data_IF_914531074788
#
_entry.id   IF_914531074788
#
_cell.length_a   1.000
_cell.length_b   1.000
_cell.length_c   1.000
_cell.angle_alpha   90.00
_cell.angle_beta   90.00
_cell.angle_gamma   90.00
#
_symmetry.space_group_name_H-M   'P 1'
#
loop_
_entity.id
_entity.type
_entity.pdbx_description
1 polymer ?
#
# COMPACT_ATOMS: atom_id res chain seq x y z
N UNK A 1 2.37 0.76 36.08
CA UNK A 1 3.73 -0.24 35.89
C UNK A 1 2.99 -0.55 34.46
N UNK A 2 4.04 -0.49 33.78
CA UNK A 2 4.21 -0.27 32.33
C UNK A 2 4.74 -2.23 31.71
N UNK A 3 3.07 -2.66 31.19
CA UNK A 3 3.48 -3.53 30.71
C UNK A 3 2.89 -3.84 29.02
N UNK A 4 3.53 -3.59 28.00
CA UNK A 4 3.83 -4.00 26.36
C UNK A 4 1.98 -4.24 26.01
N UNK A 5 2.26 -3.07 25.29
CA UNK A 5 0.89 -3.00 23.58
C UNK A 5 1.80 -4.69 23.53
N UNK A 6 0.71 -5.51 23.84
CA UNK A 6 0.79 -7.31 22.86
C UNK A 6 0.80 -6.99 21.92
N UNK A 7 2.20 -7.14 20.59
CA UNK A 7 2.50 -7.55 19.84
C UNK A 7 1.36 -9.14 19.16
N UNK A 8 -0.27 -8.44 19.01
CA UNK A 8 -0.89 -9.73 19.15
C UNK A 8 -0.24 -9.95 17.41
N UNK A 9 0.16 -11.54 17.26
CA UNK A 9 0.26 -11.98 16.07
C UNK A 9 -1.07 -11.82 15.14
N UNK A 10 -2.00 -11.16 15.02
CA UNK A 10 -3.41 -10.94 14.20
C UNK A 10 -3.05 -9.28 14.04
N UNK A 11 -1.90 -8.73 14.60
CA UNK A 11 -1.77 -7.04 14.56
C UNK A 11 -0.93 -6.49 12.84
N UNK A 12 -2.05 -6.01 11.96
CA UNK A 12 -1.38 -5.47 10.87
C UNK A 12 0.29 -4.65 10.75
N UNK A 13 0.10 -4.16 12.19
CA UNK A 13 1.82 -3.47 11.72
C UNK A 13 3.02 -4.85 11.59
N UNK A 14 2.37 -6.07 12.46
CA UNK A 14 3.56 -6.91 12.41
C UNK A 14 3.78 -7.39 10.47
N UNK A 15 2.92 -7.64 9.95
CA UNK A 15 2.25 -8.03 9.00
C UNK A 15 2.89 -6.84 7.92
N UNK A 16 2.67 -5.37 8.42
CA UNK A 16 3.28 -4.89 7.16
C UNK A 16 4.83 -5.16 6.86
N UNK A 17 5.38 -5.13 8.63
CA UNK A 17 6.54 -4.63 9.04
C UNK A 17 7.39 -5.83 8.43
N UNK A 18 6.91 -7.34 8.28
CA UNK A 18 7.03 -8.64 7.58
C UNK A 18 7.46 -8.54 6.23
N UNK A 19 5.95 -7.74 5.51
CA UNK A 19 6.02 -7.49 3.95
C UNK A 19 7.47 -6.52 3.72
N UNK A 20 7.39 -5.75 4.55
CA UNK A 20 8.99 -4.46 4.34
C UNK A 20 10.14 -5.49 4.57
N UNK A 21 9.89 -6.02 4.94
CA UNK A 21 11.04 -7.11 5.14
C UNK A 21 11.57 -7.73 4.21
N UNK A 22 10.45 -8.79 3.53
CA UNK A 22 10.74 -9.59 2.19
C UNK A 22 10.80 -8.45 0.91
N UNK A 23 10.44 -7.15 1.16
CA UNK A 23 10.76 -6.12 -0.17
C UNK A 23 12.24 -5.92 0.29
N UNK A 24 12.78 -5.81 0.75
CA UNK A 24 14.37 -5.35 1.26
C UNK A 24 15.32 -6.64 0.81
N UNK A 25 14.83 -8.23 0.67
CA UNK A 25 15.26 -9.44 0.61
C UNK A 25 14.77 -9.67 -1.11
N UNK A 26 14.21 -8.40 -1.86
CA UNK A 26 14.25 -8.96 -3.42
C UNK A 26 12.87 -10.04 -3.38
N UNK A 27 12.06 -10.13 -2.44
CA UNK A 27 11.49 -11.62 -2.39
C UNK A 27 9.99 -10.65 -2.38
N UNK A 28 9.77 -10.29 -3.97
CA UNK A 28 8.38 -9.31 -3.93
C UNK A 28 6.93 -10.26 -3.61
N UNK A 29 7.27 -11.77 -4.18
CA UNK A 29 6.04 -12.73 -3.81
C UNK A 29 5.63 -12.55 -2.26
N UNK A 30 6.56 -12.88 -1.98
CA UNK A 30 6.23 -12.92 -0.05
C UNK A 30 6.01 -11.93 0.68
N UNK A 31 6.56 -10.35 0.19
CA UNK A 31 6.60 -9.69 0.49
C UNK A 31 4.67 -8.56 0.56
N UNK A 32 4.16 -9.54 -0.66
CA UNK A 32 2.83 -9.33 -1.21
C UNK A 32 1.64 -9.71 -0.24
N UNK A 33 2.12 -11.33 -0.05
CA UNK A 33 1.32 -11.89 0.54
C UNK A 33 1.27 -11.24 2.21
N UNK A 34 2.29 -10.69 2.77
CA UNK A 34 2.21 -10.35 3.97
C UNK A 34 1.61 -9.16 4.18
N UNK A 35 1.82 -8.52 3.13
CA UNK A 35 1.34 -7.07 2.90
C UNK A 35 -0.30 -7.32 2.83
N UNK A 36 -0.50 -8.00 1.40
CA UNK A 36 -2.10 -8.43 1.52
C UNK A 36 -2.94 -8.72 3.11
N UNK A 37 -2.19 -9.57 3.92
CA UNK A 37 -2.53 -9.68 4.58
C UNK A 37 -2.79 -8.47 6.09
N UNK A 38 -1.62 -8.02 5.74
CA UNK A 38 -1.85 -6.30 6.65
C UNK A 38 -2.98 -5.47 6.40
N UNK A 39 -3.41 -5.41 5.12
CA UNK A 39 -4.84 -4.94 4.75
C UNK A 39 -5.98 -5.63 4.95
N UNK A 40 -6.22 -6.98 4.88
CA UNK A 40 -7.30 -7.92 5.47
C UNK A 40 -7.29 -7.58 6.97
N UNK A 41 -6.38 -7.45 7.75
CA UNK A 41 -6.16 -7.34 8.79
C UNK A 41 -6.37 -5.87 9.18
N UNK A 42 -7.47 -4.89 8.31
CA UNK A 42 -7.55 -3.36 8.66
C UNK A 42 -6.54 -2.31 8.95
N UNK A 43 -5.10 -2.75 8.32
CA UNK A 43 -4.39 -1.58 8.33
C UNK A 43 -4.79 -0.04 7.78
N UNK A 44 -4.37 0.92 8.36
CA UNK A 44 -5.29 2.00 7.75
C UNK A 44 -3.83 2.99 7.15
N UNK A 45 -2.36 2.36 7.90
CA UNK A 45 -1.45 2.94 6.84
C UNK A 45 -1.21 2.98 5.62
N UNK A 46 -0.84 4.69 5.19
CA UNK A 46 -0.80 5.02 3.81
C UNK A 46 0.84 3.93 2.72
N UNK A 47 1.63 3.61 4.23
CA UNK A 47 2.78 2.84 3.17
C UNK A 47 2.31 1.61 3.20
N UNK A 48 1.52 0.94 3.73
CA UNK A 48 1.16 -0.33 2.90
C UNK A 48 0.61 -0.23 1.40
N UNK A 49 -0.11 0.27 0.94
CA UNK A 49 -0.71 0.62 -0.02
C UNK A 49 0.16 0.78 -0.79
N UNK A 50 1.69 1.88 -0.76
CA UNK A 50 2.50 2.76 -1.43
C UNK A 50 3.50 1.49 -1.57
N UNK A 51 3.63 0.34 -0.58
CA UNK A 51 4.77 -0.96 -0.75
C UNK A 51 3.74 -2.20 -1.44
N UNK A 52 2.97 -2.31 -1.25
CA UNK A 52 2.03 -2.79 -2.39
C UNK A 52 1.97 -2.50 -4.44
N UNK A 53 1.43 -1.16 -4.17
CA UNK A 53 2.21 -0.54 -5.12
C UNK A 53 2.93 -1.10 -6.01
N UNK A 54 4.31 -0.92 -4.95
CA UNK A 54 5.72 -1.02 -5.77
C UNK A 54 5.75 -2.58 -5.68
N UNK A 55 5.40 -3.12 -4.64
CA UNK A 55 5.61 -4.66 -5.05
C UNK A 55 5.30 -5.44 -6.04
N UNK A 56 4.03 -5.14 -6.60
CA UNK A 56 2.86 -5.12 -7.57
C UNK A 56 3.52 -4.95 -9.60
N UNK A 57 4.29 -3.56 -9.26
CA UNK A 57 4.93 -3.30 -10.05
C UNK A 57 6.20 -3.95 -10.49
N UNK A 58 6.47 -4.31 -9.49
CA UNK A 58 8.02 -5.27 -10.11
C UNK A 58 8.01 -6.64 -10.08
N UNK A 59 7.12 -7.15 -9.90
CA UNK A 59 5.89 -8.45 -10.63
C UNK A 59 5.06 -8.61 -11.88
N UNK A 60 5.42 -7.08 -12.74
CA UNK A 60 4.57 -6.71 -13.50
C UNK A 60 2.77 -7.05 -13.61
N UNK A 61 2.57 -6.62 -12.29
CA UNK A 61 0.83 -6.81 -12.05
C UNK A 61 0.53 -5.18 -12.08
N UNK A 62 0.80 -4.46 -13.34
CA UNK A 62 0.29 -3.05 -13.16
C UNK A 62 -0.99 -2.95 -13.04
N UNK A 63 -1.72 -3.10 -13.40
CA UNK A 63 -3.21 -2.38 -12.66
C UNK A 63 -3.37 -3.02 -10.75
N UNK A 64 -2.88 -3.62 -10.44
CA UNK A 64 -2.97 -3.87 -8.95
C UNK A 64 -1.87 -2.98 -8.43
N UNK A 65 -0.81 -2.81 -9.25
CA UNK A 65 -0.06 -1.25 -8.68
C UNK A 65 -0.57 0.02 -9.06
N UNK A 66 -1.25 0.26 -9.90
CA UNK A 66 -2.39 1.82 -9.92
C UNK A 66 -3.03 1.06 -8.93
N UNK A 67 -3.77 0.63 -8.37
CA UNK A 67 -4.91 0.58 -7.77
C UNK A 67 -4.23 0.94 -6.22
N UNK A 68 -3.36 0.10 -5.73
CA UNK A 68 -2.97 0.39 -4.29
C UNK A 68 -1.99 1.96 -4.53
N UNK A 69 -1.51 2.77 -5.82
CA UNK A 69 -0.94 4.16 -5.91
C UNK A 69 -2.19 4.83 -5.45
N UNK A 70 -3.18 4.52 -5.88
CA UNK A 70 -4.26 5.47 -5.80
C UNK A 70 -4.51 5.22 -4.38
N UNK A 71 -4.91 4.10 -3.92
CA UNK A 71 -4.96 4.46 -1.88
C UNK A 71 -4.03 4.99 -1.52
N UNK A 72 -2.91 4.90 -1.59
CA UNK A 72 -1.89 5.42 -0.87
C UNK A 72 -1.87 7.20 -1.08
N UNK A 73 -1.95 7.14 -2.03
CA UNK A 73 -2.17 8.97 -2.50
C UNK A 73 -3.26 9.53 -1.91
N UNK A 74 -4.35 8.37 -1.94
CA UNK A 74 -5.81 9.54 -1.38
C UNK A 74 -5.87 9.37 0.18
N UNK A 75 -4.61 8.72 0.92
CA UNK A 75 -4.79 8.73 2.17
C UNK A 75 -3.71 8.98 2.74
N UNK A 76 -3.22 10.67 1.36
CA UNK A 76 -1.92 11.60 1.79
C UNK A 76 -0.72 11.31 1.81
N UNK A 77 -0.43 10.02 1.34
CA UNK A 77 1.45 9.56 0.97
C UNK A 77 2.17 10.04 0.42
N UNK A 78 2.79 11.18 0.86
CA UNK A 78 3.54 12.09 0.63
C UNK A 78 4.70 12.06 -1.16
N UNK A 79 5.00 10.52 -1.63
CA UNK A 79 6.11 10.30 -2.53
C UNK A 79 5.80 10.24 -3.50
N UNK A 80 6.03 11.00 -4.56
CA UNK A 80 5.49 10.61 -5.85
C UNK A 80 6.20 9.43 -6.60
N UNK A 81 7.09 8.94 -6.11
CA UNK A 81 8.08 7.93 -6.95
C UNK A 81 7.16 6.46 -7.40
N UNK A 82 6.26 6.00 -6.41
CA UNK A 82 5.51 4.94 -7.25
C UNK A 82 4.53 5.79 -8.34
N UNK A 83 3.96 6.60 -8.51
CA UNK A 83 3.17 7.54 -9.63
C UNK A 83 4.22 7.81 -10.80
N UNK A 84 5.40 8.07 -10.22
CA UNK A 84 6.27 8.56 -11.45
C UNK A 84 6.59 7.26 -12.31
N UNK A 85 7.18 6.46 -11.28
CA UNK A 85 7.59 4.70 -12.11
C UNK A 85 6.00 3.81 -12.72
N UNK A 86 4.81 4.19 -12.28
CA UNK A 86 3.94 3.98 -13.14
C UNK A 86 3.05 4.66 -14.27
N UNK A 87 3.84 6.24 -14.10
CA UNK A 87 3.65 6.86 -15.56
C UNK A 87 4.92 6.44 -16.65
N UNK A 88 6.15 6.39 -16.22
CA UNK A 88 6.84 5.53 -17.11
C UNK A 88 6.71 4.80 -17.70
N UNK A 89 6.15 3.55 -16.96
CA UNK A 89 5.74 2.28 -17.28
C UNK A 89 4.57 2.19 -18.20
N UNK A 90 3.71 3.64 -18.70
CA UNK A 90 2.68 3.57 -19.10
C UNK A 90 1.16 3.22 -18.43
N UNK A 91 1.47 3.05 -17.17
CA UNK A 91 0.49 2.55 -16.55
C UNK A 91 -0.45 3.24 -15.38
N UNK A 92 0.22 4.54 -15.62
CA UNK A 92 -0.74 5.50 -14.65
C UNK A 92 -2.21 5.85 -15.59
N UNK A 93 -2.95 5.93 -14.79
CA UNK A 93 -3.93 6.73 -15.15
C UNK A 93 -4.67 7.24 -13.95
N UNK A 94 -5.36 8.89 -14.34
CA UNK A 94 -5.52 9.38 -12.84
C UNK A 94 -6.58 9.00 -12.11
N UNK A 95 -6.79 8.92 -10.96
CA UNK A 95 -8.26 8.49 -10.37
C UNK A 95 -9.29 9.28 -10.56
N UNK A 96 -10.32 8.84 -10.73
CA UNK A 96 -11.88 9.84 -11.04
C UNK A 96 -11.89 10.55 -10.29
N UNK A 97 -11.53 11.76 -9.87
CA UNK A 97 -11.90 12.43 -8.65
C UNK A 97 -13.00 12.40 -8.12
N UNK A 98 -13.08 12.17 -6.96
CA UNK A 98 -13.67 11.64 -5.69
C UNK A 98 -15.09 12.07 -6.25
N UNK A 99 -16.19 11.80 -5.77
CA UNK A 99 -17.50 12.64 -5.88
C UNK A 99 -17.31 13.63 -5.11
N UNK A 100 -17.54 14.91 -5.13
CA UNK A 100 -17.26 16.09 -3.68
C UNK A 100 -18.51 15.72 -3.51
N UNK A 101 -18.91 15.72 -1.92
CA UNK A 101 -20.19 16.11 -1.35
C UNK A 101 -20.75 17.33 -2.11
N UNK A 102 -21.71 16.97 -2.27
CA UNK A 102 -22.85 18.44 -3.12
C UNK A 102 -23.02 19.20 -1.61
N UNK A 103 -22.70 19.99 -1.39
CA UNK A 103 -22.93 21.09 -0.06
C UNK A 103 -23.98 21.05 -0.20
N UNK A 104 -24.68 20.67 1.09
CA UNK A 104 -25.98 20.74 1.73
C UNK A 104 -26.13 22.33 1.78
N UNK A 105 -27.32 22.72 0.89
CA UNK A 105 -27.80 24.10 0.98
C UNK A 105 -28.79 23.84 2.24
#
# INVERSE_FOLDING_TARGET
MTRAEIFAPEDSMVKLISGLYYLKQGQKKSAIERLEEADRLGSTNPNLYYNLGLAYLEVGEKEKALENAHKAYAAGFPLPGLMNRLKRAGAWRDAPPKPTPKAAQ
#
